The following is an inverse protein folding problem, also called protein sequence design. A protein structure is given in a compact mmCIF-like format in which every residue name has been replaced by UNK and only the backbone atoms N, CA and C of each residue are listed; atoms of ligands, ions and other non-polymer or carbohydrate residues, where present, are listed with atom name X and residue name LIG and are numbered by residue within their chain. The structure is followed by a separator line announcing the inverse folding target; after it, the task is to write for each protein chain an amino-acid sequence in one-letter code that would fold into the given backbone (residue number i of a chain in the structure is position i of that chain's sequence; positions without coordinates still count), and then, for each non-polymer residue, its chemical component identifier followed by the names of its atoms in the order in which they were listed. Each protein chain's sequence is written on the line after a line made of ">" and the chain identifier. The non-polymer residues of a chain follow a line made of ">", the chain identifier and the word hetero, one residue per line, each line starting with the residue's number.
data_IF_429139964938
#
_entry.id   IF_429139964938
#
_cell.length_a   1.000
_cell.length_b   1.000
_cell.length_c   1.000
_cell.angle_alpha   90.00
_cell.angle_beta   90.00
_cell.angle_gamma   90.00
#
_symmetry.space_group_name_H-M   'P 1'
#
loop_
_entity.id
_entity.type
_entity.pdbx_description
1 polymer ?
#
# COMPACT_ATOMS: atom_id res chain seq x y z
N UNK A 1 -19.42 18.65 -22.86
CA UNK A 1 -17.97 18.28 -22.26
C UNK A 1 -17.15 19.01 -23.49
N UNK A 2 -16.23 19.79 -23.01
CA UNK A 2 -14.94 20.68 -23.82
C UNK A 2 -14.07 19.59 -24.64
N UNK A 3 -13.78 19.58 -25.50
CA UNK A 3 -13.11 18.42 -26.20
C UNK A 3 -11.73 18.67 -25.54
N UNK A 4 -11.34 19.91 -25.12
CA UNK A 4 -9.89 19.78 -24.54
C UNK A 4 -9.61 19.39 -23.20
N UNK A 5 -10.68 19.48 -22.30
CA UNK A 5 -10.94 18.72 -21.13
C UNK A 5 -10.88 17.05 -21.27
N UNK A 6 -11.52 16.30 -21.73
CA UNK A 6 -11.17 14.92 -22.56
C UNK A 6 -9.73 14.38 -22.67
N UNK A 7 -9.35 15.01 -24.16
CA UNK A 7 -7.91 15.30 -24.48
C UNK A 7 -6.77 15.53 -23.01
N UNK A 8 -7.23 16.45 -22.16
CA UNK A 8 -6.65 16.38 -20.81
C UNK A 8 -6.42 15.30 -20.06
N UNK A 9 -7.65 14.47 -19.80
CA UNK A 9 -8.02 13.50 -18.97
C UNK A 9 -7.01 12.47 -19.80
N UNK A 10 -7.41 11.93 -21.02
CA UNK A 10 -6.89 10.79 -21.40
C UNK A 10 -5.69 10.82 -21.50
N UNK A 11 -4.97 12.08 -21.66
CA UNK A 11 -3.20 12.31 -21.08
C UNK A 11 -2.94 11.84 -20.21
N UNK A 12 -3.77 12.64 -19.18
CA UNK A 12 -3.78 12.40 -17.51
C UNK A 12 -3.76 10.56 -17.09
N UNK A 13 -4.60 10.15 -17.77
CA UNK A 13 -4.87 8.71 -17.26
C UNK A 13 -3.74 7.72 -18.25
N UNK A 14 -3.50 7.96 -19.14
CA UNK A 14 -2.17 7.62 -19.95
C UNK A 14 -0.81 7.03 -18.88
N UNK A 15 -0.65 8.38 -18.35
CA UNK A 15 0.60 8.60 -17.72
C UNK A 15 0.07 8.07 -16.06
N UNK A 16 -0.65 7.67 -15.66
CA UNK A 16 -0.92 6.84 -14.32
C UNK A 16 -0.31 5.37 -14.31
N UNK A 17 0.37 4.73 -13.12
CA UNK A 17 0.58 3.76 -13.55
C UNK A 17 -0.68 2.93 -12.94
N UNK A 18 -0.37 1.70 -13.70
CA UNK A 18 -1.76 0.85 -14.13
C UNK A 18 -2.57 -0.02 -12.66
N UNK A 19 -2.04 0.05 -11.39
CA UNK A 19 -2.61 0.06 -10.33
C UNK A 19 -3.31 1.25 -9.83
N UNK A 20 -3.34 2.65 -10.27
CA UNK A 20 -4.00 3.77 -10.42
C UNK A 20 -4.72 3.45 -11.33
N UNK A 21 -5.02 3.57 -12.31
CA UNK A 21 -5.19 3.54 -13.95
C UNK A 21 -6.90 2.57 -13.79
N UNK A 22 -6.41 1.99 -13.59
CA UNK A 22 -7.86 1.10 -13.23
C UNK A 22 -8.97 2.03 -12.42
N UNK A 23 -8.35 2.00 -11.09
CA UNK A 23 -9.60 2.57 -10.37
C UNK A 23 -9.85 4.14 -10.56
N UNK A 24 -9.38 4.49 -11.89
CA UNK A 24 -9.68 5.83 -12.08
C UNK A 24 -10.45 6.20 -12.99
N UNK A 25 -10.58 5.09 -14.55
CA UNK A 25 -11.09 5.04 -15.52
C UNK A 25 -12.28 4.36 -15.01
N UNK A 26 -12.50 3.27 -13.47
CA UNK A 26 -13.61 3.10 -13.56
C UNK A 26 -14.76 4.17 -12.66
N UNK A 27 -13.74 5.02 -11.94
CA UNK A 27 -15.01 6.10 -11.81
C UNK A 27 -15.14 7.04 -12.61
N UNK A 28 -14.98 6.51 -14.00
CA UNK A 28 -15.61 7.78 -15.13
C UNK A 28 -15.42 9.19 -14.94
N UNK A 29 -14.56 9.83 -14.43
CA UNK A 29 -14.31 11.15 -14.28
C UNK A 29 -14.81 11.80 -15.25
N UNK A 30 -15.38 13.39 -15.13
CA UNK A 30 -15.45 13.95 -16.09
C UNK A 30 -15.67 15.05 -16.08
N UNK A 31 -14.24 15.48 -15.49
CA UNK A 31 -13.10 16.25 -15.48
C UNK A 31 -12.01 16.20 -15.13
N UNK A 32 -10.85 16.77 -15.58
CA UNK A 32 -10.08 16.84 -14.76
C UNK A 32 -9.29 16.80 -13.51
N UNK A 33 -9.89 17.60 -12.91
CA UNK A 33 -10.03 17.72 -10.85
C UNK A 33 -10.45 16.47 -10.29
N UNK A 34 -10.95 15.71 -10.78
CA UNK A 34 -11.82 14.48 -10.29
C UNK A 34 -10.45 13.53 -10.56
N UNK A 35 -10.03 13.27 -11.78
CA UNK A 35 -9.35 12.63 -12.26
C UNK A 35 -8.22 12.30 -11.31
N UNK A 36 -7.79 13.48 -10.85
CA UNK A 36 -6.53 13.95 -10.04
C UNK A 36 -7.01 13.82 -8.51
N UNK A 37 -7.68 14.37 -7.89
CA UNK A 37 -8.84 13.53 -6.79
C UNK A 37 -8.36 12.29 -6.37
N UNK A 38 -8.85 11.55 -7.36
CA UNK A 38 -9.59 10.02 -7.43
C UNK A 38 -7.74 9.49 -7.42
N UNK A 39 -7.10 9.66 -8.20
CA UNK A 39 -5.73 9.50 -8.08
C UNK A 39 -5.25 9.75 -7.07
N UNK A 40 -5.03 10.64 -6.36
CA UNK A 40 -4.48 10.77 -4.91
C UNK A 40 -5.02 9.88 -3.96
N UNK A 41 -6.62 9.84 -3.70
CA UNK A 41 -7.14 9.27 -3.10
C UNK A 41 -6.44 7.88 -2.89
N UNK A 42 -6.97 7.04 -3.96
CA UNK A 42 -5.93 5.27 -4.18
C UNK A 42 -4.69 5.58 -3.69
N UNK A 43 -3.66 6.69 -3.93
CA UNK A 43 -2.19 6.56 -3.55
C UNK A 43 -2.54 6.68 -2.43
N UNK A 44 -3.18 7.14 -1.44
CA UNK A 44 -3.62 7.49 0.48
C UNK A 44 -4.50 6.42 0.41
N UNK A 45 -5.43 5.95 0.14
CA UNK A 45 -5.45 4.43 0.95
C UNK A 45 -4.51 3.50 0.78
N UNK A 46 -3.85 3.25 -0.20
CA UNK A 46 -2.83 2.28 -0.39
C UNK A 46 -1.58 2.56 0.68
N UNK A 47 -1.36 3.46 1.14
CA UNK A 47 -0.66 4.51 2.10
C UNK A 47 -0.83 4.30 3.49
N UNK A 48 -2.12 4.01 3.57
CA UNK A 48 -3.08 4.45 5.16
C UNK A 48 -3.00 2.67 5.19
N UNK A 49 -3.59 1.79 3.92
CA UNK A 49 -3.28 0.70 4.43
C UNK A 49 -2.08 0.12 4.89
N UNK A 50 -1.18 0.57 4.52
CA UNK A 50 0.94 0.16 4.66
C UNK A 50 1.07 0.34 6.36
N UNK A 51 0.75 1.39 6.44
CA UNK A 51 0.72 2.64 7.56
C UNK A 51 -0.11 1.12 8.86
N UNK A 52 -1.67 0.75 8.41
CA UNK A 52 -2.23 -0.03 9.25
C UNK A 52 -1.58 -1.57 9.13
N UNK A 53 -1.05 -1.85 8.15
CA UNK A 53 -0.64 -3.54 8.26
C UNK A 53 0.95 -3.29 9.12
N UNK A 54 1.63 -2.12 9.21
CA UNK A 54 3.02 -2.23 9.59
C UNK A 54 2.66 -1.64 11.15
N UNK A 55 2.09 -0.92 11.83
CA UNK A 55 1.78 -1.28 13.32
C UNK A 55 1.08 -2.75 13.58
N UNK A 56 0.20 -3.30 12.50
CA UNK A 56 -0.17 -5.07 13.09
C UNK A 56 0.78 -5.66 13.04
N UNK A 57 1.81 -5.92 12.07
CA UNK A 57 3.03 -6.21 11.64
C UNK A 57 4.58 -6.21 12.88
N UNK A 58 4.52 -4.98 13.44
CA UNK A 58 5.33 -4.46 14.88
C UNK A 58 4.78 -5.28 15.75
N UNK A 59 3.31 -5.52 15.93
CA UNK A 59 2.89 -6.12 17.52
C UNK A 59 3.36 -7.42 16.97
N UNK A 60 3.07 -7.96 16.53
CA UNK A 60 2.61 -9.41 16.27
C UNK A 60 4.54 -9.92 16.01
N UNK A 61 5.21 -8.60 15.91
CA UNK A 61 6.68 -8.92 15.86
C UNK A 61 6.87 -8.86 17.04
N UNK A 62 7.00 -7.96 17.95
CA UNK A 62 7.09 -7.70 19.27
C UNK A 62 6.25 -9.05 20.22
N UNK A 63 5.29 -9.47 19.79
CA UNK A 63 4.49 -10.69 20.54
C UNK A 63 5.42 -11.98 20.43
N UNK A 64 5.57 -12.47 19.55
CA UNK A 64 6.91 -13.24 18.78
C UNK A 64 8.12 -13.66 19.06
N UNK A 65 8.65 -12.39 19.19
CA UNK A 65 10.06 -12.30 20.43
C UNK A 65 9.75 -12.18 21.19
N UNK A 66 8.37 -11.93 22.54
CA UNK A 66 8.32 -11.77 23.65
C UNK A 66 8.41 -13.85 23.63
N UNK A 67 7.42 -14.48 23.00
CA UNK A 67 7.95 -15.99 23.37
C UNK A 67 8.77 -16.82 22.58
N UNK A 68 9.55 -16.09 21.70
CA UNK A 68 10.64 -16.91 21.52
C UNK A 68 11.71 -16.76 22.89
N UNK A 69 11.86 -15.83 23.59
CA UNK A 69 12.36 -15.64 24.52
C UNK A 69 12.29 -16.25 25.59
N UNK A 70 11.30 -17.72 25.90
CA UNK A 70 10.71 -18.35 26.39
C UNK A 70 11.15 -19.95 26.08
N UNK A 71 11.70 -19.99 25.41
CA UNK A 71 11.54 -21.34 24.24
C UNK A 71 13.00 -21.17 23.37
N UNK A 72 14.17 -20.63 23.70
CA UNK A 72 15.23 -21.14 23.57
C UNK A 72 15.53 -22.44 24.13
N UNK A 73 16.08 -23.33 23.47
CA UNK A 73 16.57 -24.47 24.54
C UNK A 73 17.90 -24.04 24.52
N UNK A 74 18.19 -24.58 26.05
CA UNK A 74 19.67 -24.19 26.41
C UNK A 74 20.59 -24.72 25.46
N UNK A 75 21.51 -24.66 24.35
CA UNK A 75 22.41 -25.21 23.75
C UNK A 75 23.05 -26.29 24.68
N UNK A 76 22.81 -26.99 25.10
CA UNK A 76 23.26 -28.19 25.56
C UNK A 76 24.81 -28.52 24.57
N UNK A 77 26.22 -28.03 24.98
CA UNK A 77 27.23 -28.57 24.30
C UNK A 77 27.62 -29.64 25.46
N UNK A 78 27.73 -30.86 24.67
CA UNK A 78 28.44 -31.93 25.75
C UNK A 78 30.04 -31.33 25.54
N UNK A 79 30.38 -30.98 26.87
CA UNK A 79 31.82 -31.72 26.71
C UNK A 79 32.67 -32.12 26.29
N UNK A 80 33.85 -32.39 25.42
CA UNK A 80 34.31 -33.61 24.89
C UNK A 80 36.04 -33.08 25.91
N UNK A 81 36.47 -34.58 26.38
CA UNK A 81 37.43 -34.85 27.66
C UNK A 81 38.61 -34.83 27.18
#
# INVERSE_FOLDING_TARGET
>A
MVPEEENRIEKFIRGLPDNIQGNVIAAEPMRLKNVVRIANNVMDQKLKGYDVKNAKNKRRLEVNQRDNCGQQPPFKRPNAE
#
